data_IF_574529182284
#
_entry.id   IF_574529182284
#
_cell.length_a   1.000
_cell.length_b   1.000
_cell.length_c   1.000
_cell.angle_alpha   90.00
_cell.angle_beta   90.00
_cell.angle_gamma   90.00
#
_symmetry.space_group_name_H-M   'P 1'
#
loop_
_entity.id
_entity.type
_entity.pdbx_description
1 polymer ?
#
# COMPACT_ATOMS: atom_id res chain seq x y z
N UNK A 1 15.30 -19.37 14.42
CA UNK A 1 14.77 -18.09 15.31
C UNK A 1 15.00 -16.87 14.88
N UNK A 2 14.64 -16.01 13.81
CA UNK A 2 14.11 -15.14 13.45
C UNK A 2 13.03 -14.25 12.26
N UNK A 3 11.82 -14.71 12.76
CA UNK A 3 11.10 -13.97 11.42
C UNK A 3 10.25 -13.30 11.97
N UNK A 4 9.69 -13.51 13.83
CA UNK A 4 8.85 -12.56 14.00
C UNK A 4 9.19 -10.88 14.65
N UNK A 5 10.21 -10.77 14.27
CA UNK A 5 10.42 -8.78 15.13
C UNK A 5 10.28 -8.31 13.56
N UNK A 6 10.40 -8.70 12.03
CA UNK A 6 10.32 -8.23 10.84
C UNK A 6 8.65 -8.22 11.03
N UNK A 7 7.80 -9.32 11.10
CA UNK A 7 6.66 -8.85 11.11
C UNK A 7 5.68 -7.96 12.10
N UNK A 8 6.38 -7.70 13.04
CA UNK A 8 6.27 -6.67 14.06
C UNK A 8 6.71 -5.00 13.84
N UNK A 9 7.90 -5.19 13.03
CA UNK A 9 7.71 -3.42 12.65
C UNK A 9 6.73 -3.40 11.35
N UNK A 10 6.22 -4.07 10.77
CA UNK A 10 5.41 -4.24 9.65
C UNK A 10 3.90 -4.02 10.50
N UNK A 11 4.04 -4.49 11.55
CA UNK A 11 2.98 -4.19 12.16
C UNK A 11 2.26 -2.56 12.61
N UNK A 12 3.43 -1.78 12.56
CA UNK A 12 3.72 -0.55 13.94
C UNK A 12 3.22 0.66 13.50
N UNK A 13 2.08 0.86 12.68
CA UNK A 13 1.35 1.86 11.93
C UNK A 13 0.80 2.70 12.69
N UNK A 14 1.21 4.27 12.03
CA UNK A 14 0.49 5.14 12.41
C UNK A 14 -0.67 4.82 12.11
N UNK A 15 -1.55 4.14 11.05
CA UNK A 15 -2.79 3.58 11.07
C UNK A 15 -3.13 3.22 12.49
N UNK A 16 -2.87 2.12 13.38
CA UNK A 16 -3.28 1.62 14.63
C UNK A 16 -3.96 3.12 15.70
N UNK A 17 -2.89 4.10 15.87
CA UNK A 17 -3.27 5.44 16.06
C UNK A 17 -4.21 6.09 15.69
N UNK A 18 -4.64 5.87 14.06
CA UNK A 18 -5.98 6.41 13.28
C UNK A 18 -6.93 5.44 13.15
N UNK A 19 -6.70 4.46 13.30
CA UNK A 19 -7.89 3.66 13.69
C UNK A 19 -8.33 3.86 15.09
N UNK A 20 -7.78 4.17 16.21
CA UNK A 20 -7.96 4.92 17.34
C UNK A 20 -8.71 5.64 17.87
N UNK A 21 -8.19 6.89 17.10
CA UNK A 21 -8.89 8.09 16.35
C UNK A 21 -10.07 8.35 15.70
N UNK A 22 -10.23 7.14 14.88
CA UNK A 22 -11.86 7.28 14.18
C UNK A 22 -12.64 5.83 14.92
N UNK A 23 -12.42 5.10 15.56
CA UNK A 23 -13.48 4.38 17.09
C UNK A 23 -14.83 5.23 16.78
N UNK A 24 -14.93 6.37 17.53
CA UNK A 24 -16.14 7.01 17.73
C UNK A 24 -16.82 6.53 16.37
N UNK A 25 -16.02 6.81 15.20
CA UNK A 25 -17.12 6.78 13.71
C UNK A 25 -17.61 5.76 13.52
N UNK A 26 -17.50 4.89 13.83
CA UNK A 26 -17.96 3.43 14.06
C UNK A 26 -18.60 3.09 15.21
N UNK A 27 -18.91 4.04 16.40
CA UNK A 27 -19.74 4.14 17.01
C UNK A 27 -20.55 4.20 16.77
N UNK A 28 -20.66 5.51 15.80
CA UNK A 28 -21.81 6.48 15.83
C UNK A 28 -23.14 5.98 14.70
N UNK A 29 -23.92 5.86 15.45
CA UNK A 29 -25.43 5.10 14.65
C UNK A 29 -25.55 6.16 13.41
N UNK A 30 -26.36 6.14 12.06
CA UNK A 30 -26.57 6.84 10.96
C UNK A 30 -25.57 7.72 10.66
N UNK A 31 -24.44 8.03 10.80
CA UNK A 31 -23.25 8.21 9.91
C UNK A 31 -23.72 8.47 8.21
N UNK A 32 -23.26 9.57 7.84
CA UNK A 32 -23.85 9.65 6.59
C UNK A 32 -22.96 9.18 5.76
N UNK A 33 -22.79 8.33 4.65
CA UNK A 33 -21.75 7.21 3.83
C UNK A 33 -20.47 7.91 3.42
N UNK A 34 -20.46 9.39 3.06
CA UNK A 34 -19.73 10.23 2.78
C UNK A 34 -18.40 10.19 3.44
N UNK A 35 -18.68 10.52 5.03
CA UNK A 35 -18.36 10.67 6.19
C UNK A 35 -17.65 9.22 6.43
N UNK A 36 -17.89 7.85 6.10
CA UNK A 36 -17.63 6.49 6.52
C UNK A 36 -16.49 6.64 5.51
N UNK A 37 -16.62 6.85 3.94
CA UNK A 37 -15.94 6.64 2.72
C UNK A 37 -14.97 7.82 3.47
N UNK A 38 -14.51 8.84 3.44
CA UNK A 38 -13.45 9.76 3.96
C UNK A 38 -12.39 8.81 4.75
N UNK A 39 -13.16 8.12 5.63
CA UNK A 39 -12.71 7.63 7.07
C UNK A 39 -11.57 6.18 6.49
N UNK A 40 -11.96 5.37 5.93
CA UNK A 40 -11.94 4.65 5.00
C UNK A 40 -10.75 5.18 3.90
N UNK A 41 -10.90 6.04 3.39
CA UNK A 41 -10.13 6.10 2.30
C UNK A 41 -8.79 6.83 2.79
N UNK A 42 -9.01 8.07 4.12
CA UNK A 42 -8.00 8.48 4.85
C UNK A 42 -7.29 7.35 5.80
N UNK A 43 -7.65 6.49 5.95
CA UNK A 43 -7.19 5.08 6.58
C UNK A 43 -6.13 4.11 5.58
N UNK A 44 -6.72 4.06 4.36
CA UNK A 44 -6.61 3.58 3.20
C UNK A 44 -4.73 4.35 2.94
N UNK A 45 -4.98 5.76 2.45
CA UNK A 45 -3.69 6.45 2.12
C UNK A 45 -2.57 6.65 3.45
N UNK A 46 -3.29 6.21 4.19
CA UNK A 46 -1.77 6.02 5.42
C UNK A 46 -1.21 4.93 5.56
N UNK A 47 -2.08 4.00 5.10
CA UNK A 47 -1.67 2.60 5.27
C UNK A 47 -0.66 2.79 4.03
N UNK A 48 -0.64 3.50 2.90
CA UNK A 48 -0.13 3.23 1.95
C UNK A 48 1.25 3.90 1.99
N UNK A 49 1.25 5.39 2.53
CA UNK A 49 2.14 5.92 2.97
C UNK A 49 3.03 5.04 3.63
N UNK A 50 2.64 4.38 4.68
CA UNK A 50 3.69 3.74 5.50
C UNK A 50 4.48 2.42 4.87
N UNK A 51 3.60 1.90 4.49
CA UNK A 51 4.25 0.70 3.29
C UNK A 51 5.38 1.34 2.26
N UNK A 52 5.26 2.53 2.01
CA UNK A 52 6.28 3.16 0.95
C UNK A 52 7.57 3.60 2.12
N UNK A 53 7.50 4.08 3.29
CA UNK A 53 8.20 4.68 4.22
C UNK A 53 9.19 3.10 4.63
N UNK A 54 8.70 2.01 4.75
CA UNK A 54 8.95 0.99 4.94
C UNK A 54 9.59 0.04 3.72
N UNK A 55 9.81 0.48 2.76
CA UNK A 55 9.78 -0.38 1.40
C UNK A 55 11.12 0.54 1.40
N UNK A 56 11.39 1.73 1.73
CA UNK A 56 12.66 2.79 1.39
C UNK A 56 13.66 2.39 2.40
N UNK A 57 12.87 1.80 4.07
CA UNK A 57 14.32 1.41 5.20
C UNK A 57 14.60 0.30 4.82
N UNK A 58 13.62 -0.89 4.02
CA UNK A 58 14.20 -2.03 4.17
C UNK A 58 15.33 -2.14 2.90
N UNK A 59 15.11 -1.21 1.96
CA UNK A 59 16.22 -1.18 1.01
C UNK A 59 17.69 -0.42 1.19
N UNK A 60 17.38 0.71 2.03
CA UNK A 60 18.11 1.10 2.55
C UNK A 60 18.98 0.12 3.66
N UNK A 61 18.39 -0.63 4.15
CA UNK A 61 18.75 -1.71 5.25
C UNK A 61 19.34 -2.70 4.52
N UNK A 62 19.12 -3.30 3.34
CA UNK A 62 19.52 -4.45 2.51
C UNK A 62 17.97 -5.34 3.10
N UNK A 63 17.75 -5.58 4.17
CA UNK A 63 16.34 -6.19 4.57
C UNK A 63 15.31 -6.39 3.56
N UNK A 64 15.21 -5.93 1.81
CA UNK A 64 14.52 -5.91 1.72
C UNK A 64 13.74 -7.42 0.90
N UNK A 65 14.91 -7.68 0.10
CA UNK A 65 14.97 -9.80 -0.65
C UNK A 65 14.16 -10.15 1.01
N UNK A 66 14.64 -10.31 2.05
CA UNK A 66 14.06 -10.93 3.28
C UNK A 66 13.12 -11.01 3.33
N UNK A 67 12.00 -9.59 2.85
CA UNK A 67 10.58 -9.33 3.66
C UNK A 67 9.77 -9.49 2.64
N UNK A 68 10.70 -9.89 0.80
CA UNK A 68 9.50 -9.66 0.01
C UNK A 68 8.06 -10.60 0.28
N UNK A 69 8.09 -11.92 0.88
CA UNK A 69 7.05 -12.56 0.51
C UNK A 69 5.86 -11.70 1.91
N UNK A 70 6.56 -11.46 3.11
CA UNK A 70 5.14 -10.42 3.57
C UNK A 70 4.75 -9.28 2.84
N UNK A 71 5.86 -8.48 2.27
CA UNK A 71 5.40 -6.99 1.66
C UNK A 71 4.54 -7.73 0.58
N UNK A 72 4.69 -8.68 0.11
CA UNK A 72 3.76 -8.92 -1.09
C UNK A 72 1.84 -8.97 -0.65
N UNK A 73 2.19 -9.51 0.57
CA UNK A 73 0.74 -9.93 0.95
C UNK A 73 -0.09 -8.42 1.30
N UNK A 74 0.69 -8.29 2.14
CA UNK A 74 0.74 -6.55 2.56
C UNK A 74 0.27 -5.51 1.05
N UNK A 75 1.03 -5.78 0.20
CA UNK A 75 0.64 -5.01 -1.77
C UNK A 75 -0.60 -5.56 -1.67
N UNK A 76 -0.96 -6.54 -1.69
CA UNK A 76 -2.21 -7.59 -2.37
C UNK A 76 -3.40 -6.89 -1.40
N UNK A 77 -3.43 -7.00 -0.29
CA UNK A 77 -4.35 -6.43 1.01
C UNK A 77 -4.75 -5.04 0.55
N UNK A 78 -3.60 -4.03 0.43
CA UNK A 78 -3.43 -2.42 0.00
C UNK A 78 -4.74 -2.24 -1.50
N UNK A 79 -4.03 -2.92 -2.61
CA UNK A 79 -4.99 -2.93 -3.84
C UNK A 79 -6.38 -3.11 -3.60
N UNK A 80 -6.44 -4.60 -2.69
CA UNK A 80 -8.32 -5.04 -2.71
C UNK A 80 -9.17 -3.98 -1.96
N UNK A 81 -8.40 -3.23 -0.87
CA UNK A 81 -8.91 -2.23 0.09
C UNK A 81 -9.16 -0.96 -0.97
N UNK A 82 -8.14 -0.81 -1.46
CA UNK A 82 -8.38 0.53 -2.68
C UNK A 82 -9.74 0.61 -3.48
N UNK A 83 -9.13 -1.00 -4.44
CA UNK A 83 -10.61 -1.11 -5.06
C UNK A 83 -12.05 -1.34 -4.65
N UNK A 84 -12.00 -1.75 -3.04
CA UNK A 84 -12.82 -1.31 -2.02
C UNK A 84 -13.78 0.05 -2.14
N UNK A 85 -13.01 1.22 -1.61
CA UNK A 85 -12.71 2.36 -1.68
C UNK A 85 -13.66 3.06 -3.20
N UNK A 86 -12.68 2.69 -4.31
CA UNK A 86 -13.31 2.92 -5.37
C UNK A 86 -14.15 2.57 -5.98
N UNK A 87 -14.74 1.54 -5.62
CA UNK A 87 -16.14 1.06 -5.81
C UNK A 87 -17.43 1.89 -5.26
N UNK A 88 -17.22 1.88 -3.95
CA UNK A 88 -17.93 2.47 -2.83
C UNK A 88 -18.58 3.77 -3.41
N UNK A 89 -17.49 4.62 -3.95
CA UNK A 89 -17.34 5.71 -3.79
C UNK A 89 -17.85 6.24 -4.89
N UNK A 90 -17.83 5.40 -6.18
CA UNK A 90 -18.62 5.46 -7.52
C UNK A 90 -20.05 4.94 -7.21
N UNK A 91 -20.19 4.53 -6.61
CA UNK A 91 -21.95 3.88 -6.10
C UNK A 91 -21.97 4.73 -5.33
N UNK A 92 -21.74 5.44 -4.57
CA UNK A 92 -21.87 6.63 -4.22
C UNK A 92 -22.13 8.21 -4.69
N UNK A 93 -21.81 8.29 -5.80
CA UNK A 93 -21.44 9.25 -7.19
C UNK A 93 -20.36 10.19 -6.04
N UNK A 94 -19.24 9.72 -5.31
CA UNK A 94 -18.35 10.68 -4.96
C UNK A 94 -17.55 10.89 -5.67
N UNK A 95 -16.73 11.92 -6.10
CA UNK A 95 -15.90 12.15 -6.95
C UNK A 95 -14.42 12.81 -6.31
N UNK A 96 -15.08 13.53 -5.17
CA UNK A 96 -14.26 14.79 -4.10
C UNK A 96 -14.22 14.42 -2.82
N UNK A 97 -13.04 14.24 -2.22
CA UNK A 97 -12.69 13.99 -0.82
C UNK A 97 -12.41 15.24 0.07
N UNK A 98 -12.76 15.20 1.34
CA UNK A 98 -12.71 16.04 2.08
C UNK A 98 -10.95 16.89 2.16
N UNK A 99 -10.18 15.64 1.52
CA UNK A 99 -9.16 15.77 1.98
C UNK A 99 -8.31 16.25 0.95
N UNK A 100 -8.72 16.47 -0.17
CA UNK A 100 -8.62 17.46 -1.40
C UNK A 100 -8.13 16.06 -1.93
N UNK A 101 -8.56 15.05 -1.72
CA UNK A 101 -7.80 14.09 -2.80
C UNK A 101 -9.57 13.60 -3.65
N UNK A 102 -9.09 13.31 -5.35
CA UNK A 102 -9.98 13.12 -6.40
C UNK A 102 -10.34 11.43 -6.02
N UNK A 103 -11.47 10.92 -6.94
CA UNK A 103 -11.40 9.71 -7.02
C UNK A 103 -10.04 9.02 -8.11
N UNK A 104 -10.14 10.09 -9.43
CA UNK A 104 -8.69 9.28 -9.57
C UNK A 104 -7.41 9.20 -9.06
N UNK A 105 -7.29 10.17 -8.01
CA UNK A 105 -5.83 9.78 -7.29
C UNK A 105 -5.96 8.65 -6.66
N UNK A 106 -7.08 8.38 -6.09
CA UNK A 106 -7.22 6.67 -5.36
C UNK A 106 -6.95 5.66 -6.67
N UNK A 107 -7.48 5.75 -7.91
CA UNK A 107 -7.49 4.70 -9.02
C UNK A 107 -6.09 4.89 -9.80
N UNK A 108 -5.06 5.82 -9.06
CA UNK A 108 -3.49 6.21 -9.86
C UNK A 108 -2.68 5.19 -8.63
N UNK A 109 -2.69 5.32 -7.61
CA UNK A 109 -2.33 5.35 -6.47
C UNK A 109 -2.38 3.52 -6.52
N UNK A 110 -3.73 3.03 -6.33
CA UNK A 110 -3.81 1.80 -6.63
C UNK A 110 -3.23 1.10 -7.89
N UNK A 111 -3.13 1.52 -8.88
CA UNK A 111 -2.41 1.30 -9.92
C UNK A 111 -1.04 1.23 -9.80
N UNK A 112 -0.57 2.25 -9.23
CA UNK A 112 0.84 2.49 -8.54
C UNK A 112 1.21 1.49 -7.81
N UNK A 113 0.44 0.32 -6.54
CA UNK A 113 0.31 -0.89 -5.99
C UNK A 113 0.19 -1.93 -7.30
N UNK A 114 -0.26 -2.48 -8.16
CA UNK A 114 -0.63 -2.95 -9.31
C UNK A 114 1.00 -3.19 -9.72
N UNK A 115 1.80 -1.82 -10.04
CA UNK A 115 2.86 -1.90 -10.85
C UNK A 115 3.89 -2.31 -9.77
N UNK A 116 4.31 -1.85 -8.70
CA UNK A 116 4.79 -2.15 -7.82
C UNK A 116 4.91 -4.03 -7.24
N UNK A 117 3.82 -4.72 -7.52
CA UNK A 117 3.51 -5.99 -7.19
C UNK A 117 3.99 -6.51 -8.40
N UNK A 118 3.78 -6.44 -9.58
CA UNK A 118 3.88 -6.85 -10.82
C UNK A 118 5.69 -6.96 -10.92
N UNK A 119 6.21 -5.69 -10.49
CA UNK A 119 7.77 -5.50 -10.77
C UNK A 119 8.73 -6.60 -9.32
N UNK A 120 7.84 -7.12 -8.37
CA UNK A 120 8.11 -7.68 -7.55
C UNK A 120 8.11 -9.39 -7.85
N UNK A 121 6.92 -9.77 -8.51
CA UNK A 121 6.38 -10.46 -9.24
C UNK A 121 6.81 -11.58 -10.40
N UNK A 122 7.66 -10.51 -11.36
CA UNK A 122 8.15 -10.82 -12.23
C UNK A 122 9.34 -12.30 -11.97
N UNK A 123 9.70 -13.10 -13.20
CA UNK A 123 10.60 -14.19 -13.37
C UNK A 123 12.09 -13.56 -12.97
N UNK A 124 13.14 -13.98 -12.15
CA UNK A 124 13.94 -13.03 -11.76
C UNK A 124 14.47 -13.23 -13.40
N UNK A 125 15.10 -12.12 -14.07
CA UNK A 125 15.77 -12.04 -14.91
C UNK A 125 16.87 -13.11 -15.56
N UNK A 126 16.62 -14.02 -17.13
CA UNK A 126 17.64 -14.93 -16.77
C UNK A 126 18.59 -14.51 -16.91
N UNK A 127 19.88 -15.60 -16.61
CA UNK A 127 20.95 -14.80 -16.47
C UNK A 127 21.48 -14.19 -17.60
N UNK A 128 21.28 -14.66 -18.79
CA UNK A 128 21.51 -13.89 -19.71
C UNK A 128 20.91 -12.41 -20.13
N UNK A 129 19.71 -11.99 -19.64
CA UNK A 129 18.98 -10.60 -19.28
C UNK A 129 19.89 -9.66 -18.68
N UNK A 130 19.89 -10.54 -17.32
CA UNK A 130 21.15 -9.91 -16.36
C UNK A 130 22.52 -9.96 -17.17
N UNK A 131 23.17 -10.63 -17.81
CA UNK A 131 24.01 -10.53 -18.36
C UNK A 131 24.41 -8.96 -19.55
N UNK A 132 23.36 -9.11 -20.06
CA UNK A 132 22.78 -7.84 -21.17
C UNK A 132 22.50 -6.79 -20.57
N UNK A 133 22.11 -6.59 -19.08
CA UNK A 133 21.78 -5.66 -18.38
C UNK A 133 23.11 -4.74 -17.91
N UNK A 134 23.97 -6.03 -17.30
CA UNK A 134 25.46 -5.80 -16.85
C UNK A 134 26.47 -5.25 -17.93
N UNK A 135 26.25 -5.61 -18.96
CA UNK A 135 26.80 -4.92 -19.96
C UNK A 135 26.60 -3.72 -20.43
N UNK A 136 24.82 -3.09 -19.82
CA UNK A 136 24.44 -2.11 -20.79
C UNK A 136 24.85 -0.84 -19.34
N UNK A 137 25.48 -1.46 -18.34
CA UNK A 137 25.76 -0.71 -16.95
C UNK A 137 27.15 -0.61 -16.70
N UNK A 138 27.84 -1.21 -17.73
CA UNK A 138 29.29 -1.07 -17.34
C UNK A 138 29.89 -1.46 -16.09
N UNK A 139 28.70 -2.75 -15.09
CA UNK A 139 29.37 -2.89 -14.23
C UNK A 139 29.67 -4.74 -14.29
N UNK A 140 31.20 -5.33 -14.22
CA UNK A 140 31.64 -6.48 -13.62
C UNK A 140 31.35 -6.93 -12.67
#
# INVERSE_FOLDING_TARGET
MRSTGMAEVLGNFPAKRLKQAFAWIDQTKGMPKEVALAKDATLWLTHVDSLRDQEQELLASGGYTAALDEHRVVVSELIADGERIIFRSKKAGISNFPSGFTLSDFEAAVESLRVTLRCQHGPKNSPAVNELISKLFDVS
#
